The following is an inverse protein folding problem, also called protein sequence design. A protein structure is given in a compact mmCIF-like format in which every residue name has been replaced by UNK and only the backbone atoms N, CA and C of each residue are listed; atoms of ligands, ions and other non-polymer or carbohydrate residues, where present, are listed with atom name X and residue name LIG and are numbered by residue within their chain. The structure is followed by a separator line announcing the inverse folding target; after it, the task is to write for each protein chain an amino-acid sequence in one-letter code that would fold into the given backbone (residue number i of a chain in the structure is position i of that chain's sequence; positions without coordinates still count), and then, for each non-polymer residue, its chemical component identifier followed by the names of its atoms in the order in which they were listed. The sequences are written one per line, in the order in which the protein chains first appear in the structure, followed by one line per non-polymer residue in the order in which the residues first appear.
data_IF_279031431001
#
_entry.id   IF_279031431001
#
_cell.length_a   1.000
_cell.length_b   1.000
_cell.length_c   1.000
_cell.angle_alpha   90.00
_cell.angle_beta   90.00
_cell.angle_gamma   90.00
#
_symmetry.space_group_name_H-M   'P 1'
#
loop_
_entity.id
_entity.type
_entity.pdbx_description
1 polymer ?
#
# COMPACT_ATOMS: atom_id res chain seq x y z
N UNK A 1 -52.84 -18.72 30.48
CA UNK A 1 -52.13 -19.09 29.23
C UNK A 1 -52.49 -18.17 27.85
N UNK A 2 -53.94 -18.00 27.92
CA UNK A 2 -53.70 -16.65 26.83
C UNK A 2 -52.50 -15.48 27.13
N UNK A 3 -52.69 -14.72 28.03
CA UNK A 3 -51.64 -13.79 28.46
C UNK A 3 -49.91 -14.31 28.43
N UNK A 4 -50.07 -15.33 28.97
CA UNK A 4 -48.31 -15.63 28.33
C UNK A 4 -48.07 -15.59 26.71
N UNK A 5 -49.09 -16.20 26.19
CA UNK A 5 -49.07 -16.72 24.55
C UNK A 5 -48.84 -14.84 23.80
N UNK A 6 -49.36 -13.56 25.02
CA UNK A 6 -49.58 -13.01 24.18
C UNK A 6 -48.41 -11.98 24.50
N UNK A 7 -47.44 -12.25 25.79
CA UNK A 7 -46.39 -11.70 26.21
C UNK A 7 -45.20 -12.14 25.07
N UNK A 8 -45.28 -13.80 24.93
CA UNK A 8 -44.33 -14.05 23.67
C UNK A 8 -44.55 -13.32 22.56
N UNK A 9 -46.18 -13.40 21.66
CA UNK A 9 -45.90 -12.47 21.24
C UNK A 9 -45.27 -11.14 20.89
N UNK A 10 -45.65 -10.74 21.70
CA UNK A 10 -45.25 -9.26 21.99
C UNK A 10 -43.51 -9.14 22.04
N UNK A 11 -42.83 -10.18 22.71
CA UNK A 11 -41.68 -10.16 22.87
C UNK A 11 -41.50 -10.47 21.45
N UNK A 12 -41.84 -11.52 20.90
CA UNK A 12 -40.99 -11.89 19.51
C UNK A 12 -41.78 -10.72 18.14
N UNK A 13 -42.20 -9.84 18.48
CA UNK A 13 -42.43 -8.47 17.44
C UNK A 13 -41.08 -7.76 17.94
N UNK A 14 -41.39 -7.14 19.21
CA UNK A 14 -39.88 -6.59 19.58
C UNK A 14 -38.49 -7.01 19.07
N UNK A 15 -38.53 -8.37 19.19
CA UNK A 15 -37.23 -9.00 18.30
C UNK A 15 -36.95 -8.90 16.96
N UNK A 16 -37.80 -9.13 16.56
CA UNK A 16 -37.96 -8.80 14.80
C UNK A 16 -38.01 -7.00 14.84
N UNK A 17 -38.76 -6.46 15.19
CA UNK A 17 -38.21 -4.86 14.98
C UNK A 17 -36.63 -4.83 15.19
N UNK A 18 -35.90 -4.81 16.53
CA UNK A 18 -34.60 -5.19 16.52
C UNK A 18 -33.53 -5.52 15.61
N UNK A 19 -34.15 -6.24 15.33
CA UNK A 19 -33.33 -7.51 13.96
C UNK A 19 -33.46 -6.58 12.97
N UNK A 20 -34.39 -6.24 12.56
CA UNK A 20 -34.55 -4.87 11.24
C UNK A 20 -34.11 -4.09 11.41
N UNK A 21 -33.98 -3.43 12.78
CA UNK A 21 -32.81 -2.21 12.94
C UNK A 21 -31.57 -2.33 12.93
N UNK A 22 -30.81 -3.28 13.75
CA UNK A 22 -29.77 -4.08 13.63
C UNK A 22 -29.50 -4.25 12.26
N UNK A 23 -30.12 -4.95 11.45
CA UNK A 23 -29.68 -5.41 9.69
C UNK A 23 -29.25 -3.83 9.36
N UNK A 24 -30.44 -2.79 9.13
CA UNK A 24 -30.44 -1.62 8.52
C UNK A 24 -28.87 -0.76 8.76
N UNK A 25 -28.63 -1.06 10.36
CA UNK A 25 -27.56 -0.33 10.88
C UNK A 25 -25.91 -0.66 10.20
N UNK A 26 -26.07 -2.68 9.92
CA UNK A 26 -24.65 -3.16 9.08
C UNK A 26 -24.70 -2.92 7.76
N UNK A 27 -26.13 -3.09 7.41
CA UNK A 27 -25.64 -2.70 5.99
C UNK A 27 -24.90 -0.75 5.77
N UNK A 28 -25.53 0.21 6.21
CA UNK A 28 -25.20 1.71 6.45
C UNK A 28 -23.40 1.67 6.78
N UNK A 29 -23.22 0.84 7.83
CA UNK A 29 -21.58 1.22 8.13
C UNK A 29 -21.19 -0.17 6.97
N UNK A 30 -21.22 -1.13 6.56
CA UNK A 30 -20.37 -1.87 6.02
C UNK A 30 -19.74 -1.27 4.24
N UNK A 31 -21.41 -0.40 3.80
CA UNK A 31 -21.28 1.15 2.85
C UNK A 31 -19.96 1.69 3.06
N UNK A 32 -20.17 2.75 4.72
CA UNK A 32 -19.16 3.24 4.86
C UNK A 32 -18.20 2.92 4.71
N UNK A 33 -17.60 1.82 5.38
CA UNK A 33 -16.26 0.95 5.56
C UNK A 33 -15.74 1.01 4.32
N UNK A 34 -16.12 0.44 3.17
CA UNK A 34 -15.62 0.65 1.76
C UNK A 34 -15.92 1.50 1.07
N UNK A 35 -16.33 2.84 1.04
CA UNK A 35 -16.55 4.12 0.73
C UNK A 35 -15.00 4.19 0.88
N UNK A 36 -15.21 4.44 2.48
CA UNK A 36 -13.60 4.67 3.27
C UNK A 36 -12.71 4.65 2.88
N UNK A 37 -12.35 2.55 2.71
CA UNK A 37 -11.61 2.10 1.87
C UNK A 37 -11.16 2.23 0.67
N UNK A 38 -12.13 3.32 -0.75
CA UNK A 38 -12.02 3.47 -1.75
C UNK A 38 -11.15 4.91 -1.70
N UNK A 39 -11.67 5.83 -0.74
CA UNK A 39 -11.03 6.84 -0.52
C UNK A 39 -9.95 6.75 0.38
N UNK A 40 -9.56 6.11 0.69
CA UNK A 40 -7.40 5.79 1.29
C UNK A 40 -7.32 5.15 -0.05
N UNK A 41 -7.77 4.42 -0.86
CA UNK A 41 -6.98 3.52 -1.60
C UNK A 41 -6.33 5.00 -3.02
N UNK A 42 -7.41 6.12 -3.44
CA UNK A 42 -7.66 7.21 -4.40
C UNK A 42 -6.50 8.30 -3.37
N UNK A 43 -6.84 8.19 -2.01
CA UNK A 43 -5.42 9.63 -1.82
C UNK A 43 -4.14 8.78 -1.50
N UNK A 44 -4.03 7.76 -1.60
CA UNK A 44 -2.91 6.55 -2.05
C UNK A 44 -2.20 7.31 -3.44
N UNK A 45 -2.63 6.86 -4.49
CA UNK A 45 -3.08 6.86 -5.21
C UNK A 45 -2.58 8.21 -6.60
N UNK A 46 -3.47 9.29 -5.71
CA UNK A 46 -3.15 10.62 -5.54
C UNK A 46 -1.56 11.45 -5.30
N UNK A 47 -1.28 10.58 -4.09
CA UNK A 47 -0.07 10.84 -3.43
C UNK A 47 1.05 10.82 -4.26
N UNK A 48 0.98 9.01 -4.80
CA UNK A 48 1.87 8.75 -5.63
C UNK A 48 2.13 9.25 -6.96
N UNK A 49 0.70 9.93 -7.51
CA UNK A 49 0.09 10.32 -9.00
C UNK A 49 1.39 12.35 -8.68
N UNK A 50 0.65 12.42 -7.59
CA UNK A 50 1.98 14.21 -7.41
C UNK A 50 3.25 13.63 -7.12
N UNK A 51 3.50 12.49 -6.68
CA UNK A 51 4.98 12.04 -6.82
C UNK A 51 5.05 12.20 -8.26
N UNK A 52 4.76 11.77 -8.80
CA UNK A 52 5.33 11.39 -10.49
C UNK A 52 4.89 12.46 -11.54
N UNK A 53 4.43 13.94 -10.75
CA UNK A 53 4.43 14.86 -12.02
C UNK A 53 5.00 16.23 -10.97
N UNK A 54 5.45 15.80 -9.83
CA UNK A 54 6.41 16.70 -8.72
C UNK A 54 7.87 16.44 -8.83
N UNK A 55 8.32 16.37 -10.20
CA UNK A 55 9.88 16.57 -10.14
C UNK A 55 10.80 15.52 -9.19
N UNK A 56 10.45 14.44 -8.47
CA UNK A 56 11.33 14.04 -7.88
C UNK A 56 10.55 13.07 -8.69
N UNK A 57 12.12 12.85 -9.31
CA UNK A 57 12.65 11.81 -10.14
C UNK A 57 12.52 10.05 -9.73
N UNK A 58 11.05 9.60 -10.76
CA UNK A 58 11.33 8.13 -10.30
C UNK A 58 12.96 7.74 -9.92
N UNK A 59 13.22 7.66 -8.76
CA UNK A 59 14.13 6.56 -8.64
C UNK A 59 13.59 5.59 -8.46
N UNK A 60 13.43 4.63 -9.68
CA UNK A 60 12.84 3.96 -10.36
C UNK A 60 13.52 3.05 -9.65
N UNK A 61 13.34 2.15 -8.37
CA UNK A 61 14.21 1.52 -7.31
C UNK A 61 15.03 0.71 -8.48
N UNK A 62 16.36 0.15 -8.49
CA UNK A 62 17.00 -0.56 -9.06
C UNK A 62 16.42 -2.19 -8.74
N UNK A 63 15.90 -2.67 -9.36
CA UNK A 63 15.83 -4.60 -9.14
C UNK A 63 17.08 -5.03 -9.34
N UNK A 64 17.24 -5.66 -8.71
CA UNK A 64 18.60 -6.19 -8.11
C UNK A 64 19.15 -7.66 -9.57
N UNK A 65 17.87 -7.67 -9.98
CA UNK A 65 18.64 -8.07 -11.58
C UNK A 65 19.00 -7.23 -12.61
N UNK A 66 18.59 -6.13 -12.72
CA UNK A 66 18.81 -4.47 -13.19
C UNK A 66 20.43 -4.44 -13.17
N UNK A 67 20.55 -4.04 -11.77
CA UNK A 67 21.88 -3.68 -10.92
C UNK A 67 22.72 -4.58 -11.14
N UNK A 68 22.94 -6.18 -10.95
CA UNK A 68 23.78 -7.23 -11.32
C UNK A 68 23.84 -7.18 -12.89
N UNK A 69 23.27 -7.34 -13.91
CA UNK A 69 23.39 -7.27 -15.29
C UNK A 69 24.44 -6.35 -15.59
N UNK A 70 25.20 -5.35 -14.97
CA UNK A 70 26.55 -4.44 -15.30
C UNK A 70 27.58 -5.31 -14.89
N UNK A 71 27.93 -6.30 -13.82
CA UNK A 71 28.47 -7.02 -13.08
C UNK A 71 29.44 -6.18 -12.26
N UNK A 72 28.57 -5.22 -11.37
CA UNK A 72 29.21 -4.37 -10.79
C UNK A 72 30.85 -5.00 -9.82
N UNK A 73 31.80 -4.32 -9.70
CA UNK A 73 32.98 -5.05 -9.20
C UNK A 73 32.71 -5.59 -7.77
N UNK A 74 32.94 -6.97 -7.08
CA UNK A 74 33.33 -6.84 -5.76
C UNK A 74 34.10 -6.08 -4.75
N UNK A 75 33.72 -5.42 -3.81
CA UNK A 75 34.62 -4.87 -2.67
C UNK A 75 35.23 -5.81 -2.13
N UNK A 76 36.80 -5.62 -1.84
CA UNK A 76 37.07 -7.01 -0.95
C UNK A 76 37.84 -6.90 0.13
N UNK A 77 38.03 -5.05 0.48
CA UNK A 77 38.21 -4.31 1.90
C UNK A 77 39.48 -4.69 2.02
N UNK A 78 40.27 -5.15 0.74
CA UNK A 78 42.11 -5.02 0.58
C UNK A 78 42.45 -4.10 -0.07
N UNK A 79 41.95 -3.34 -0.61
CA UNK A 79 42.34 -2.79 -2.00
C UNK A 79 43.14 -1.29 -1.54
N UNK A 80 43.91 -0.78 -2.46
CA UNK A 80 44.91 0.53 -1.93
C UNK A 80 43.71 1.40 -2.27
N UNK A 81 43.88 2.55 -1.57
CA UNK A 81 43.19 3.90 -1.90
C UNK A 81 42.89 4.02 -3.62
N UNK A 82 44.05 4.26 -4.55
CA UNK A 82 43.60 4.47 -6.10
C UNK A 82 42.48 3.02 -6.61
N UNK A 83 42.40 2.15 -5.84
CA UNK A 83 41.45 0.94 -6.47
C UNK A 83 40.26 1.16 -5.89
N UNK A 84 40.44 1.75 -4.77
CA UNK A 84 39.08 2.34 -4.05
C UNK A 84 38.03 2.80 -5.02
N UNK A 85 39.53 4.35 -5.46
CA UNK A 85 38.79 5.02 -6.21
C UNK A 85 38.14 5.02 -7.66
N UNK A 86 38.87 3.78 -7.93
CA UNK A 86 38.52 3.01 -9.23
C UNK A 86 37.20 2.49 -8.76
N UNK A 87 36.90 1.66 -8.20
CA UNK A 87 35.53 0.82 -7.59
C UNK A 87 34.33 2.05 -7.11
N UNK A 88 34.75 3.06 -6.97
CA UNK A 88 33.40 4.44 -6.82
C UNK A 88 33.14 4.77 -7.98
N UNK A 89 34.40 5.10 -8.76
CA UNK A 89 34.19 5.30 -10.07
C UNK A 89 33.28 4.41 -11.19
N UNK A 90 33.53 3.20 -10.91
CA UNK A 90 33.15 2.12 -11.76
C UNK A 90 31.45 1.98 -11.01
N UNK A 91 31.56 1.83 -9.97
CA UNK A 91 29.83 2.19 -9.48
C UNK A 91 28.87 3.37 -10.04
N UNK A 92 29.80 4.55 -10.18
CA UNK A 92 29.30 5.67 -10.60
C UNK A 92 28.62 5.61 -12.17
N UNK A 93 29.69 5.49 -12.87
CA UNK A 93 29.29 4.49 -14.22
C UNK A 93 28.12 4.03 -14.57
N UNK A 94 28.09 2.97 -13.47
CA UNK A 94 27.05 1.88 -14.03
C UNK A 94 26.30 3.02 -13.30
N UNK A 95 25.52 3.72 -12.25
CA UNK A 95 24.58 4.21 -12.24
C UNK A 95 23.96 5.74 -12.67
N UNK A 96 25.41 6.26 -13.47
CA UNK A 96 24.67 7.22 -14.80
C UNK A 96 24.18 7.00 -16.19
N UNK A 97 25.14 5.66 -16.24
CA UNK A 97 24.60 5.20 -17.57
C UNK A 97 22.87 5.11 -17.74
N UNK A 98 22.56 5.07 -16.58
CA UNK A 98 20.81 4.83 -16.65
C UNK A 98 20.27 5.93 -16.75
N UNK A 99 20.71 7.40 -16.45
CA UNK A 99 20.21 8.54 -17.19
C UNK A 99 20.12 9.33 -18.08
N UNK A 100 21.11 8.34 -19.29
CA UNK A 100 20.81 8.42 -20.47
C UNK A 100 20.28 8.00 -21.54
N UNK A 101 19.28 7.43 -20.73
CA UNK A 101 18.23 6.55 -21.56
C UNK A 101 16.83 6.87 -21.51
#
# INVERSE_FOLDING_TARGET
MKSFVEAMQQQNASLVQQNNVISQRLGVARMSAQTSQLQYLMAMHQLNGTRATAGLSQVQEWSLESFLQYRPAKFNGKKSPNEVDQWMRDMERIFMLRGAQ
#
